data_IF_922425377879
#
_entry.id   IF_922425377879
#
_cell.length_a   1.000
_cell.length_b   1.000
_cell.length_c   1.000
_cell.angle_alpha   90.00
_cell.angle_beta   90.00
_cell.angle_gamma   90.00
#
_symmetry.space_group_name_H-M   'P 1'
#
loop_
_entity.id
_entity.type
_entity.pdbx_description
1 polymer ?
#
# COMPACT_ATOMS: atom_id res chain seq x y z
N UNK A 1 10.07 -3.57 14.43
CA UNK A 1 10.69 -2.68 12.85
C UNK A 1 11.46 -1.63 13.41
N UNK A 2 12.84 -1.58 13.28
CA UNK A 2 13.67 -0.03 13.30
C UNK A 2 13.14 0.29 12.35
N UNK A 3 13.34 1.46 12.28
CA UNK A 3 13.36 2.73 11.25
C UNK A 3 14.03 2.56 9.88
N UNK A 4 15.36 1.85 9.64
CA UNK A 4 15.66 1.55 8.57
C UNK A 4 15.39 0.43 7.91
N UNK A 5 15.04 -0.31 8.60
CA UNK A 5 14.00 -1.44 7.81
C UNK A 5 12.65 -1.16 7.13
N UNK A 6 12.12 -0.45 7.92
CA UNK A 6 10.86 0.85 7.34
C UNK A 6 10.95 1.76 6.15
N UNK A 7 12.60 1.40 6.47
CA UNK A 7 12.83 3.03 5.21
C UNK A 7 13.45 1.98 4.00
N UNK A 8 13.72 1.04 4.18
CA UNK A 8 14.15 -0.01 3.14
C UNK A 8 12.92 -0.22 2.11
N UNK A 9 11.88 -0.80 2.75
CA UNK A 9 10.86 -0.93 2.79
C UNK A 9 9.63 -0.29 2.11
N UNK A 10 9.94 1.59 2.59
CA UNK A 10 9.30 2.22 1.75
C UNK A 10 10.46 2.36 0.34
N UNK A 11 11.77 2.59 0.37
CA UNK A 11 12.32 3.16 -0.70
C UNK A 11 12.55 1.89 -1.66
N UNK A 12 11.76 0.48 -1.22
CA UNK A 12 11.35 -0.97 -2.24
C UNK A 12 10.26 0.26 -3.43
N UNK A 13 9.31 0.51 -2.80
CA UNK A 13 8.02 1.09 -3.25
C UNK A 13 8.70 2.24 -4.15
N UNK A 14 9.13 3.01 -3.59
CA UNK A 14 9.48 4.93 -4.26
C UNK A 14 10.08 3.97 -5.62
N UNK A 15 11.43 3.72 -5.19
CA UNK A 15 12.01 2.68 -6.58
C UNK A 15 11.06 1.84 -7.32
N UNK A 16 10.46 0.89 -7.34
CA UNK A 16 9.31 0.55 -8.21
C UNK A 16 8.77 1.54 -8.65
N UNK A 17 8.23 2.89 -7.88
CA UNK A 17 7.13 3.65 -8.86
C UNK A 17 8.34 4.75 -10.18
N UNK A 18 9.70 4.62 -9.54
CA UNK A 18 10.30 5.12 -10.44
C UNK A 18 11.61 4.39 -11.36
N UNK A 19 10.82 2.83 -12.01
CA UNK A 19 11.42 2.58 -13.25
C UNK A 19 10.22 1.95 -13.98
N UNK A 20 11.28 2.52 -15.29
CA UNK A 20 10.43 2.62 -16.36
C UNK A 20 9.74 1.81 -16.98
N UNK A 21 9.85 0.45 -16.25
CA UNK A 21 8.93 -0.78 -16.56
C UNK A 21 7.20 -0.77 -15.78
N UNK A 22 7.55 -0.17 -14.86
CA UNK A 22 6.00 0.04 -14.08
C UNK A 22 5.75 1.12 -14.74
N UNK A 23 6.05 2.29 -15.22
CA UNK A 23 5.41 2.94 -15.87
C UNK A 23 4.58 2.13 -17.52
N UNK A 24 5.68 1.76 -17.96
CA UNK A 24 5.05 0.45 -19.01
C UNK A 24 4.21 -0.48 -18.91
N UNK A 25 4.22 -1.05 -17.70
CA UNK A 25 3.00 -2.16 -17.34
C UNK A 25 1.71 -1.01 -17.00
N UNK A 26 1.55 -0.56 -16.25
CA UNK A 26 0.48 0.48 -16.38
C UNK A 26 -0.03 1.37 -17.15
N UNK A 27 0.73 1.42 -17.88
CA UNK A 27 0.15 1.98 -19.60
C UNK A 27 -0.47 0.35 -20.76
N UNK A 28 0.21 -0.57 -20.49
CA UNK A 28 -0.28 -1.43 -21.64
C UNK A 28 -1.36 -2.30 -20.69
N UNK A 29 -1.91 -2.28 -18.94
CA UNK A 29 -3.35 -2.51 -18.89
C UNK A 29 -4.48 -2.02 -19.68
N UNK A 30 -5.40 -2.85 -19.52
CA UNK A 30 -6.77 -2.39 -20.21
C UNK A 30 -7.41 -0.88 -19.97
N UNK A 31 -7.27 -0.13 -18.92
CA UNK A 31 -7.19 1.28 -18.43
C UNK A 31 -6.25 2.40 -19.14
N UNK A 32 -4.94 1.53 -19.69
CA UNK A 32 -3.53 2.18 -18.78
C UNK A 32 -3.54 3.30 -17.78
N UNK A 33 -3.96 3.28 -16.65
CA UNK A 33 -3.83 3.80 -15.69
C UNK A 33 -4.51 2.98 -14.44
N UNK A 34 -4.10 3.40 -13.06
CA UNK A 34 -4.10 2.75 -11.64
C UNK A 34 -4.29 3.68 -10.92
N UNK A 35 -5.17 3.45 -10.10
CA UNK A 35 -5.50 3.74 -8.26
C UNK A 35 -4.33 3.55 -7.69
N UNK A 36 -3.68 4.39 -6.83
CA UNK A 36 -2.48 3.64 -5.52
C UNK A 36 -2.60 4.44 -4.64
N UNK A 37 -3.23 3.55 -2.93
CA UNK A 37 -2.83 4.57 -2.10
C UNK A 37 -1.29 3.59 -1.18
N UNK A 38 -1.12 4.40 -0.59
CA UNK A 38 0.07 3.87 0.48
C UNK A 38 -0.32 3.91 1.78
N UNK A 39 -0.35 3.20 2.85
CA UNK A 39 -0.60 3.08 4.26
C UNK A 39 0.59 2.24 4.76
N UNK A 40 0.67 3.13 5.57
CA UNK A 40 1.58 2.50 6.87
C UNK A 40 0.46 1.65 8.11
N UNK A 41 1.11 0.52 8.53
CA UNK A 41 0.41 0.00 9.71
C UNK A 41 1.37 -0.83 10.83
N UNK A 42 0.54 -1.13 11.86
CA UNK A 42 1.62 -1.50 13.09
C UNK A 42 0.78 -2.28 14.11
N UNK A 43 0.43 -1.75 15.08
CA UNK A 43 -0.77 -2.72 15.80
C UNK A 43 -1.99 -2.72 15.20
N UNK A 44 -2.98 -3.02 15.71
CA UNK A 44 -4.10 -3.02 15.51
C UNK A 44 -5.20 -1.80 14.98
N UNK A 45 -4.83 -0.95 16.27
CA UNK A 45 -5.37 0.68 15.50
C UNK A 45 -4.76 1.48 15.04
N UNK A 46 -3.62 0.84 14.70
CA UNK A 46 -2.40 1.99 14.30
C UNK A 46 -2.65 1.39 12.28
N UNK A 47 -3.36 2.24 12.03
CA UNK A 47 -3.30 2.14 10.34
C UNK A 47 -3.46 3.68 9.55
N UNK A 48 -2.23 4.37 9.20
CA UNK A 48 -2.19 5.83 8.76
C UNK A 48 -2.01 5.80 7.32
N UNK A 49 -2.66 6.15 6.73
CA UNK A 49 -3.02 6.31 5.05
C UNK A 49 -1.68 7.83 4.84
N UNK A 50 -0.78 7.59 4.60
CA UNK A 50 0.68 8.13 3.74
C UNK A 50 0.04 8.96 2.46
N UNK A 51 -0.34 8.56 1.56
CA UNK A 51 -0.49 8.91 0.40
C UNK A 51 -1.83 8.22 0.09
N UNK A 52 -3.00 9.13 0.12
CA UNK A 52 -4.38 8.82 -0.19
C UNK A 52 -4.13 8.19 -1.76
N UNK A 53 -5.50 7.65 -2.50
CA UNK A 53 -5.81 7.53 -3.56
C UNK A 53 -5.48 8.06 -4.52
N UNK A 54 -4.72 7.40 -5.45
CA UNK A 54 -3.59 8.68 -6.72
C UNK A 54 -3.81 8.21 -7.86
N UNK A 55 -4.55 8.76 -8.64
CA UNK A 55 -4.62 8.21 -10.17
C UNK A 55 -3.36 8.23 -10.80
N UNK A 56 -2.64 7.14 -11.56
CA UNK A 56 -1.18 7.24 -12.08
C UNK A 56 -1.95 6.50 -13.56
N UNK A 57 -0.82 7.51 -14.68
CA UNK A 57 -1.92 7.29 -15.99
C UNK A 57 -0.30 7.47 -17.16
N UNK A 58 0.91 7.56 -16.25
CA UNK A 58 1.98 7.14 -17.19
C UNK A 58 3.01 7.55 -16.22
N UNK A 59 4.32 7.84 -17.23
CA UNK A 59 5.99 7.96 -16.27
C UNK A 59 5.83 9.21 -15.36
N UNK A 60 5.09 9.99 -15.88
CA UNK A 60 5.63 11.67 -14.90
C UNK A 60 4.63 11.62 -14.03
N UNK A 61 3.33 10.73 -13.65
CA UNK A 61 2.62 10.78 -12.45
C UNK A 61 3.05 9.59 -11.58
N UNK A 62 3.49 8.63 -12.03
CA UNK A 62 4.52 7.81 -11.51
C UNK A 62 5.54 8.27 -10.96
N UNK A 63 6.55 9.06 -11.30
CA UNK A 63 7.66 10.03 -10.81
C UNK A 63 6.81 11.01 -9.43
N UNK A 64 5.82 11.60 -9.79
CA UNK A 64 5.49 12.69 -8.46
C UNK A 64 4.79 11.73 -7.42
N UNK A 65 4.51 10.59 -7.93
CA UNK A 65 3.79 9.59 -6.77
C UNK A 65 5.16 9.38 -5.64
N UNK A 66 5.64 8.97 -6.62
CA UNK A 66 7.51 8.35 -5.80
C UNK A 66 7.94 9.61 -5.06
N UNK A 67 8.32 10.56 -5.68
CA UNK A 67 9.03 11.48 -4.69
C UNK A 67 8.02 12.28 -3.95
N UNK A 68 6.73 12.41 -3.67
CA UNK A 68 5.78 12.55 -2.73
C UNK A 68 6.08 11.72 -1.46
N UNK A 69 6.38 10.97 -2.16
CA UNK A 69 6.07 9.16 -1.05
C UNK A 69 7.55 9.37 -0.12
N UNK A 70 8.33 9.80 -1.17
CA UNK A 70 9.89 9.33 -0.79
C UNK A 70 10.32 10.93 0.54
N UNK A 71 9.51 12.23 0.30
CA UNK A 71 9.03 13.53 1.36
C UNK A 71 8.59 12.92 2.81
N UNK A 72 7.35 12.22 2.25
CA UNK A 72 6.79 12.25 3.55
C UNK A 72 7.33 11.55 4.60
N UNK A 73 7.49 11.82 6.05
CA UNK A 73 7.93 11.06 7.61
C UNK A 73 7.29 9.73 7.74
N UNK A 74 8.24 9.37 8.07
CA UNK A 74 7.40 7.33 8.62
C UNK A 74 6.92 7.21 9.59
N UNK A 75 6.19 6.77 9.92
CA UNK A 75 5.09 6.45 11.07
C UNK A 75 6.28 5.87 11.64
N UNK A 76 5.29 5.54 13.66
CA UNK A 76 5.92 4.67 13.92
C UNK A 76 5.20 4.13 15.04
N UNK A 77 5.19 2.86 15.06
CA UNK A 77 4.35 1.78 15.54
C UNK A 77 4.73 0.69 16.51
N UNK A 78 3.95 -0.06 17.08
CA UNK A 78 4.46 -1.37 18.04
C UNK A 78 3.82 -2.45 17.54
N UNK A 79 4.21 -3.49 17.58
CA UNK A 79 3.49 -4.47 16.92
C UNK A 79 3.13 -4.86 15.83
N UNK A 80 2.45 -6.21 15.48
CA UNK A 80 3.16 -6.73 13.80
C UNK A 80 1.40 -6.88 13.22
N UNK A 81 0.33 -6.18 13.43
CA UNK A 81 -1.42 -6.36 12.64
C UNK A 81 -1.42 -6.62 11.28
N UNK A 82 -1.51 -7.51 10.33
CA UNK A 82 -1.05 -7.35 9.25
C UNK A 82 -2.88 -7.99 9.42
N UNK A 83 -3.70 -8.56 10.10
CA UNK A 83 -5.38 -8.40 9.90
C UNK A 83 -5.43 -7.17 10.38
N UNK A 84 -5.26 -6.03 11.08
CA UNK A 84 -5.14 -5.08 11.03
C UNK A 84 -5.73 -4.27 9.76
N UNK A 85 -4.35 -4.10 8.99
CA UNK A 85 -4.24 -3.65 7.59
C UNK A 85 -4.82 -4.30 6.44
N UNK A 86 -5.06 -5.36 6.33
CA UNK A 86 -5.88 -6.16 5.71
C UNK A 86 -7.38 -5.40 5.82
N UNK A 87 -8.15 -5.70 6.81
CA UNK A 87 -9.30 -5.00 7.50
C UNK A 87 -9.36 -3.31 7.16
N UNK A 88 -8.28 -2.25 7.44
CA UNK A 88 -8.05 -1.04 7.31
C UNK A 88 -8.08 -0.76 5.54
N UNK A 89 -7.71 -1.93 4.57
CA UNK A 89 -7.71 -1.60 3.08
C UNK A 89 -9.03 -2.00 2.50
N UNK A 90 -9.74 -3.14 3.08
CA UNK A 90 -10.82 -3.53 2.95
C UNK A 90 -11.88 -2.34 2.68
N UNK A 91 -12.06 -1.55 4.59
CA UNK A 91 -12.51 -0.48 4.40
C UNK A 91 -12.38 0.88 3.14
N UNK A 92 -10.92 0.66 2.75
CA UNK A 92 -10.12 2.04 1.83
C UNK A 92 -11.06 1.95 1.16
N UNK A 93 -10.92 0.34 0.11
CA UNK A 93 -11.30 0.10 -0.69
C UNK A 93 -12.86 0.24 -0.79
N UNK A 94 -13.64 0.22 0.00
CA UNK A 94 -15.60 0.02 -0.13
C UNK A 94 -15.75 1.65 -0.20
N UNK A 95 -14.85 2.66 0.63
CA UNK A 95 -14.59 4.14 0.70
C UNK A 95 -14.75 4.67 -0.55
N UNK A 96 -13.43 3.87 -1.42
CA UNK A 96 -12.84 5.09 -2.66
C UNK A 96 -13.72 5.77 -3.55
N UNK A 97 -15.05 5.12 -4.03
CA UNK A 97 -15.64 5.48 -5.54
C UNK A 97 -15.06 4.91 -6.02
N UNK A 98 -13.80 4.32 -6.17
CA UNK A 98 -13.26 3.79 -7.67
C UNK A 98 -13.51 2.54 -7.83
N UNK A 99 -14.29 2.55 -9.14
CA UNK A 99 -14.33 0.85 -9.65
C UNK A 99 -13.31 0.48 -10.93
N UNK A 100 -12.82 -0.48 -10.42
CA UNK A 100 -11.18 -1.49 -10.88
C UNK A 100 -11.76 -2.92 -11.07
N UNK A 101 -11.19 -3.23 -12.05
CA UNK A 101 -12.01 -5.08 -12.60
C UNK A 101 -10.86 -5.98 -11.70
N UNK A 102 -9.59 -5.51 -11.01
CA UNK A 102 -8.62 -5.81 -10.09
C UNK A 102 -8.51 -5.02 -9.13
N UNK A 103 -8.13 -5.84 -7.59
CA UNK A 103 -7.61 -4.91 -6.66
C UNK A 103 -6.79 -6.01 -5.89
N UNK A 104 -5.48 -5.01 -5.41
CA UNK A 104 -5.04 -5.46 -5.04
C UNK A 104 -4.22 -5.04 -3.56
N UNK A 105 -3.78 -5.92 -2.39
CA UNK A 105 -3.25 -5.31 -1.57
C UNK A 105 -1.90 -6.19 -1.78
N UNK A 106 -0.54 -5.23 -1.65
CA UNK A 106 0.60 -5.45 -1.44
C UNK A 106 1.00 -5.44 0.23
N UNK A 107 1.60 -6.12 0.64
CA UNK A 107 1.77 -6.58 2.35
C UNK A 107 3.33 -6.17 2.37
N UNK A 108 4.22 -5.53 3.02
CA UNK A 108 5.34 -5.48 3.10
C UNK A 108 5.68 -5.20 4.83
N UNK A 109 6.38 -5.74 5.31
CA UNK A 109 6.50 -5.95 7.09
C UNK A 109 7.95 -6.91 7.48
N UNK A 110 8.19 -7.10 8.92
CA UNK A 110 9.47 -7.20 8.90
C UNK A 110 9.24 -8.83 10.38
N UNK A 111 7.73 -8.99 10.08
CA UNK A 111 7.46 -10.27 11.11
C UNK A 111 5.75 -11.05 11.05
N UNK A 112 5.73 -11.70 11.35
CA UNK A 112 4.43 -12.27 11.54
C UNK A 112 3.15 -11.57 12.24
N UNK A 113 1.98 -11.92 11.72
CA UNK A 113 0.66 -11.48 12.20
C UNK A 113 0.79 -11.71 13.89
N UNK A 114 1.28 -10.87 14.91
CA UNK A 114 1.42 -11.13 15.98
C UNK A 114 0.29 -10.43 17.07
N UNK A 115 -0.02 -9.27 16.46
CA UNK A 115 -1.09 -8.54 17.37
C UNK A 115 -2.40 -8.15 16.44
N UNK A 116 -3.35 -8.35 17.29
CA UNK A 116 -5.09 -8.48 16.33
C UNK A 116 -5.55 -9.82 16.18
N UNK A 117 -6.65 -9.79 15.65
CA UNK A 117 -7.59 -10.88 14.97
C UNK A 117 -6.12 -11.89 14.48
N UNK A 118 -7.13 -12.75 14.36
CA UNK A 118 -5.98 -14.20 13.22
C UNK A 118 -6.15 -13.32 11.86
N UNK A 119 -5.11 -13.90 10.86
CA UNK A 119 -5.12 -13.57 9.62
C UNK A 119 -5.83 -14.26 8.80
N UNK A 120 -6.43 -15.32 9.17
CA UNK A 120 -7.15 -16.08 8.41
C UNK A 120 -8.34 -15.83 8.17
N UNK A 121 -9.28 -15.55 8.64
CA UNK A 121 -10.58 -14.86 8.36
C UNK A 121 -10.73 -13.45 7.80
N UNK A 122 -9.39 -12.50 7.65
CA UNK A 122 -9.76 -11.52 7.62
C UNK A 122 -9.13 -11.44 6.24
N UNK A 123 -8.30 -12.52 5.90
CA UNK A 123 -8.13 -12.48 3.92
C UNK A 123 -8.86 -12.88 3.29
N UNK A 124 -10.05 -14.21 4.08
CA UNK A 124 -10.76 -15.11 3.18
C UNK A 124 -12.14 -13.35 2.83
N UNK A 125 -12.50 -12.65 4.20
CA UNK A 125 -13.12 -11.51 3.62
C UNK A 125 -12.91 -10.55 2.65
N UNK A 126 -11.24 -10.56 2.59
CA UNK A 126 -10.15 -9.99 1.30
C UNK A 126 -10.58 -10.37 -0.08
N UNK A 127 -10.78 -11.78 0.23
CA UNK A 127 -10.72 -12.75 -1.33
C UNK A 127 -12.22 -12.99 -1.86
N UNK A 128 -13.51 -12.85 -0.86
CA UNK A 128 -14.73 -13.36 -1.27
C UNK A 128 -15.18 -11.74 -2.27
#
# INVERSE_FOLDING_TARGET
MSNVEQRVQRDGYVSAFRHADIATAIKSGERGRIAVLYLEWAGPDQQTVIMPWTIVEGREDALILADRLAALPLTVGRGTSISGALWAAHDLFAKSGLRSPRRVVDVSGDGPNNAGAPLDPIRQVLLA
#
